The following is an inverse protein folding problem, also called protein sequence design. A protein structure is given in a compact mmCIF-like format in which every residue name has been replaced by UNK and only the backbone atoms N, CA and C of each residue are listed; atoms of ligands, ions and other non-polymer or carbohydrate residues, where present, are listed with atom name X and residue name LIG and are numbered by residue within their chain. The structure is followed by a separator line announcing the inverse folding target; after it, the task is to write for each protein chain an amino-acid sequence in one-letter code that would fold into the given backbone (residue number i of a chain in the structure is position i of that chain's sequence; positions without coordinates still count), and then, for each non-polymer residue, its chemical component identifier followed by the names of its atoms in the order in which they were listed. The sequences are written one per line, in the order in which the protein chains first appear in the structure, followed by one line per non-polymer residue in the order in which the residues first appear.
data_IF_499091250099
#
_entry.id   IF_499091250099
#
_cell.length_a   1.000
_cell.length_b   1.000
_cell.length_c   1.000
_cell.angle_alpha   90.00
_cell.angle_beta   90.00
_cell.angle_gamma   90.00
#
_symmetry.space_group_name_H-M   'P 1'
#
loop_
_entity.id
_entity.type
_entity.pdbx_description
1 polymer ?
#
# COMPACT_ATOMS: atom_id res chain seq x y z
N UNK A 1 0.70 15.94 9.38
CA UNK A 1 -0.92 16.04 8.86
C UNK A 1 -1.41 14.96 7.74
N UNK A 2 -0.42 14.78 6.58
CA UNK A 2 -0.48 14.41 5.51
C UNK A 2 -0.37 12.98 5.49
N UNK A 3 0.70 12.14 6.52
CA UNK A 3 0.89 10.90 6.94
C UNK A 3 0.23 10.38 7.79
N UNK A 4 -0.55 10.99 8.54
CA UNK A 4 -2.08 9.93 8.93
C UNK A 4 -3.06 9.88 8.47
N UNK A 5 -3.49 10.73 7.48
CA UNK A 5 -4.66 10.99 6.51
C UNK A 5 -4.33 9.91 5.89
N UNK A 6 -3.25 9.48 5.18
CA UNK A 6 -2.79 8.17 4.31
C UNK A 6 -3.47 6.90 5.16
N UNK A 7 -2.63 6.92 6.59
CA UNK A 7 -2.29 5.80 7.30
C UNK A 7 -4.38 5.89 7.35
N UNK A 8 -4.51 6.88 8.07
CA UNK A 8 -6.76 6.29 8.16
C UNK A 8 -7.19 6.21 6.77
N UNK A 9 -7.24 6.33 5.78
CA UNK A 9 -7.66 6.31 4.44
C UNK A 9 -7.50 4.77 3.91
N UNK A 10 -5.89 4.15 4.64
CA UNK A 10 -5.37 2.66 4.03
C UNK A 10 -6.21 1.87 5.26
N UNK A 11 -6.60 2.13 6.48
CA UNK A 11 -7.50 1.77 7.64
C UNK A 11 -9.20 1.26 7.35
N UNK A 12 -10.07 2.54 6.57
CA UNK A 12 -10.87 2.63 6.07
C UNK A 12 -10.98 1.63 4.95
N UNK A 13 -10.02 1.80 3.93
CA UNK A 13 -9.50 1.04 2.77
C UNK A 13 -9.73 -0.71 3.40
N UNK A 14 -8.89 -1.08 4.49
CA UNK A 14 -8.73 -2.26 4.86
C UNK A 14 -10.46 -2.49 5.19
N UNK A 15 -10.70 -1.85 5.52
CA UNK A 15 -12.22 -2.26 6.38
C UNK A 15 -13.10 -2.69 5.28
N UNK A 16 -13.19 -1.76 4.07
CA UNK A 16 -13.96 -2.03 3.10
C UNK A 16 -13.80 -2.87 2.14
N UNK A 17 -12.51 -3.39 2.10
CA UNK A 17 -11.67 -4.71 1.62
C UNK A 17 -12.07 -6.16 2.20
N UNK A 18 -12.69 -5.85 3.79
CA UNK A 18 -13.81 -6.68 4.39
C UNK A 18 -14.64 -7.10 3.97
N UNK A 19 -15.23 -7.75 2.43
CA UNK A 19 -16.21 -7.83 1.68
C UNK A 19 -17.48 -8.72 2.47
N UNK A 20 -18.05 -7.54 3.31
CA UNK A 20 -19.11 -8.24 4.17
C UNK A 20 -20.70 -7.89 3.35
N UNK A 21 -20.46 -6.50 2.43
CA UNK A 21 -21.28 -5.93 1.81
C UNK A 21 -22.35 -6.11 1.06
N UNK A 22 -21.58 -6.77 0.05
CA UNK A 22 -22.54 -7.08 -1.92
C UNK A 22 -22.10 -8.55 -1.93
N UNK A 23 -21.07 -9.09 -1.31
CA UNK A 23 -21.20 -11.08 -0.67
C UNK A 23 -22.28 -11.50 -1.42
N UNK A 24 -23.52 -11.52 -0.67
CA UNK A 24 -24.43 -12.07 -1.35
C UNK A 24 -25.32 -11.61 -2.68
N UNK A 25 -25.17 -10.85 -2.58
CA UNK A 25 -25.65 -9.85 -4.53
C UNK A 25 -25.03 -9.91 -5.81
N UNK A 26 -25.15 -10.99 -5.87
CA UNK A 26 -24.75 -12.10 -7.27
C UNK A 26 -25.95 -11.23 -8.62
N UNK A 27 -26.95 -11.30 -7.87
CA UNK A 27 -28.22 -10.74 -8.68
C UNK A 27 -28.30 -9.24 -9.81
N UNK A 28 -27.88 -8.37 -8.68
CA UNK A 28 -27.44 -7.05 -9.91
C UNK A 28 -26.44 -7.60 -10.52
N UNK A 29 -26.50 -7.15 -11.68
CA UNK A 29 -25.71 -7.05 -12.79
C UNK A 29 -25.68 -5.52 -13.26
N UNK A 30 -24.46 -4.75 -13.27
CA UNK A 30 -23.97 -3.87 -13.62
C UNK A 30 -23.17 -4.05 -14.76
N UNK A 31 -23.79 -2.90 -15.80
CA UNK A 31 -23.37 -3.28 -17.34
C UNK A 31 -23.94 -4.33 -18.16
N UNK A 32 -25.28 -4.72 -17.08
CA UNK A 32 -25.70 -5.80 -17.76
C UNK A 32 -25.32 -7.63 -17.94
N UNK A 33 -23.90 -7.03 -17.61
CA UNK A 33 -23.12 -9.11 -17.62
C UNK A 33 -22.21 -9.06 -16.19
N UNK A 34 -21.62 -7.98 -15.74
CA UNK A 34 -20.20 -8.03 -14.56
C UNK A 34 -21.54 -7.91 -12.93
N UNK A 35 -21.80 -8.70 -12.33
CA UNK A 35 -21.82 -8.82 -10.79
C UNK A 35 -21.40 -7.13 -9.77
N UNK A 36 -22.37 -6.72 -9.27
CA UNK A 36 -21.96 -5.59 -8.79
C UNK A 36 -20.88 -5.70 -7.59
N UNK A 37 -21.25 -7.25 -7.17
CA UNK A 37 -19.44 -7.65 -6.24
C UNK A 37 -18.34 -7.51 -7.09
N UNK A 38 -18.08 -7.94 -8.17
CA UNK A 38 -17.23 -8.00 -8.74
C UNK A 38 -16.88 -6.52 -9.46
N UNK A 39 -17.59 -5.86 -9.56
CA UNK A 39 -17.56 -4.11 -9.80
C UNK A 39 -16.91 -3.77 -8.58
N UNK A 40 -17.61 -3.83 -7.60
CA UNK A 40 -16.95 -3.39 -6.26
C UNK A 40 -15.55 -3.59 -5.83
N UNK A 41 -15.09 -5.10 -5.89
CA UNK A 41 -13.60 -5.55 -6.02
C UNK A 41 -12.59 -4.72 -6.54
N UNK A 42 -12.65 -4.41 -8.07
CA UNK A 42 -12.24 -3.95 -9.30
C UNK A 42 -12.28 -2.50 -8.69
N UNK A 43 -13.22 -1.83 -8.00
CA UNK A 43 -13.13 -0.30 -7.57
C UNK A 43 -11.64 -0.35 -6.30
N UNK A 44 -11.98 -1.65 -5.52
CA UNK A 44 -11.62 -1.33 -4.02
C UNK A 44 -9.73 -1.87 -4.84
N UNK A 45 -9.26 -2.15 -5.54
CA UNK A 45 -8.24 -2.91 -5.76
C UNK A 45 -7.60 -1.73 -6.72
N UNK A 46 -7.94 -0.90 -7.16
CA UNK A 46 -8.01 0.18 -8.00
C UNK A 46 -7.82 1.42 -6.91
N UNK A 47 -8.36 1.34 -5.66
CA UNK A 47 -8.22 2.00 -4.76
C UNK A 47 -6.94 2.00 -3.92
N UNK A 48 -6.57 0.75 -3.70
CA UNK A 48 -5.41 0.19 -2.80
C UNK A 48 -4.04 0.39 -3.57
N UNK A 49 -4.22 0.42 -4.95
CA UNK A 49 -2.91 0.92 -5.83
C UNK A 49 -2.60 2.66 -5.91
N UNK A 50 -3.80 2.79 -6.13
CA UNK A 50 -3.83 4.55 -5.83
C UNK A 50 -3.17 4.95 -4.39
N UNK A 51 -3.66 4.19 -3.06
CA UNK A 51 -3.39 4.58 -2.00
C UNK A 51 -2.39 4.20 -1.38
N UNK A 52 -1.47 3.21 -2.31
CA UNK A 52 -0.17 2.32 -1.95
C UNK A 52 0.61 3.34 -2.58
N UNK A 53 0.58 4.13 -4.01
CA UNK A 53 1.16 4.87 -4.23
C UNK A 53 1.68 5.77 -3.92
N UNK A 54 0.24 6.68 -3.23
CA UNK A 54 0.20 7.95 -2.56
C UNK A 54 1.53 7.55 -1.23
N UNK A 55 1.31 6.46 -0.19
CA UNK A 55 2.23 5.82 0.59
C UNK A 55 3.56 5.96 0.22
N UNK A 56 3.83 5.20 -0.67
CA UNK A 56 4.93 5.66 -1.41
C UNK A 56 5.82 6.94 -1.68
N UNK A 57 5.22 7.69 -1.88
CA UNK A 57 5.05 9.05 -2.28
C UNK A 57 5.52 10.11 -1.54
N UNK A 58 4.39 9.79 -0.42
CA UNK A 58 4.62 10.81 0.86
C UNK A 58 5.09 10.27 2.15
N UNK A 59 4.97 9.15 2.41
CA UNK A 59 5.45 8.71 3.67
C UNK A 59 6.75 7.61 3.42
N UNK A 60 7.54 7.51 2.04
CA UNK A 60 8.91 6.95 2.13
C UNK A 60 9.83 7.78 2.50
N UNK A 61 10.43 8.01 3.33
CA UNK A 61 11.97 8.71 3.90
C UNK A 61 12.76 8.86 2.60
N UNK A 62 13.35 9.74 2.34
CA UNK A 62 14.54 10.14 1.30
C UNK A 62 15.58 9.82 1.88
N UNK A 63 15.66 10.31 3.22
CA UNK A 63 17.53 10.08 4.32
C UNK A 63 17.43 8.20 3.91
N UNK A 64 17.32 7.09 3.53
CA UNK A 64 17.44 6.16 3.17
C UNK A 64 18.96 5.57 2.93
N UNK A 65 19.76 6.97 2.07
CA UNK A 65 21.09 6.84 1.71
C UNK A 65 22.26 7.15 2.79
N UNK A 66 21.90 7.57 3.74
CA UNK A 66 23.09 7.73 4.95
C UNK A 66 23.25 6.53 5.74
N UNK A 67 22.39 5.42 5.29
CA UNK A 67 22.89 3.75 5.88
C UNK A 67 23.88 3.58 5.76
N UNK A 68 24.51 3.29 4.85
CA UNK A 68 24.92 2.47 3.56
C UNK A 68 26.45 3.19 3.40
N UNK A 69 26.63 4.58 3.66
CA UNK A 69 28.40 4.76 3.95
C UNK A 69 28.79 4.71 5.42
N UNK A 70 28.26 4.03 6.23
CA UNK A 70 29.01 3.92 7.43
C UNK A 70 29.84 2.55 7.32
N UNK A 71 29.61 1.35 6.58
CA UNK A 71 29.28 0.14 5.97
C UNK A 71 31.36 0.12 5.22
N UNK A 72 31.51 1.18 4.66
CA UNK A 72 32.32 1.35 3.76
C UNK A 72 34.05 1.64 4.28
N UNK A 73 33.49 1.79 5.79
CA UNK A 73 35.02 2.18 6.69
C UNK A 73 35.42 0.98 7.73
N UNK A 74 34.95 -0.34 6.95
CA UNK A 74 36.07 -1.45 7.58
C UNK A 74 37.00 -1.23 6.73
N UNK A 75 38.00 -1.11 7.20
CA UNK A 75 39.45 -1.21 6.88
C UNK A 75 39.89 -2.88 8.02
N UNK A 76 39.96 -3.86 7.18
CA UNK A 76 40.65 -5.22 7.55
C UNK A 76 41.93 -4.69 8.40
N UNK A 77 41.96 -4.23 9.76
CA UNK A 77 43.13 -4.20 10.26
C UNK A 77 44.08 -5.21 10.57
N UNK A 78 44.85 -5.19 9.35
CA UNK A 78 45.85 -6.26 9.36
C UNK A 78 46.91 -6.15 10.83
N UNK A 79 46.43 -7.39 11.70
CA UNK A 79 47.21 -7.35 12.94
C UNK A 79 48.31 -8.12 12.10
N UNK A 80 49.56 -7.18 12.32
CA UNK A 80 51.22 -7.79 12.53
C UNK A 80 52.44 -6.40 12.47
N UNK A 81 52.96 -6.39 13.38
CA UNK A 81 53.69 -7.55 13.77
C UNK A 81 54.06 -8.54 14.67
#
# INVERSE_FOLDING_TARGET
MIRITIFGALMLLAILHQDFWWRDDHRTLVFGFLPVSLAYHIGVSIAACLLWGLACRYCWPRDLEVADSDAETYTPHGGRP
#
